data_IF_122886016676
#
_entry.id   IF_122886016676
#
_cell.length_a   1.000
_cell.length_b   1.000
_cell.length_c   1.000
_cell.angle_alpha   90.00
_cell.angle_beta   90.00
_cell.angle_gamma   90.00
#
_symmetry.space_group_name_H-M   'P 1'
#
loop_
_entity.id
_entity.type
_entity.pdbx_description
1 polymer ?
#
# COMPACT_ATOMS: atom_id res chain seq x y z
N UNK A 1 11.33 10.04 -6.96
CA UNK A 1 12.56 9.89 -8.01
C UNK A 1 12.94 9.10 -7.00
N UNK A 2 13.46 7.65 -7.41
CA UNK A 2 14.35 6.58 -6.81
C UNK A 2 15.48 7.51 -5.96
N UNK A 3 15.66 6.96 -4.59
CA UNK A 3 16.90 7.04 -4.02
C UNK A 3 17.86 6.43 -4.51
N UNK A 4 18.91 7.37 -5.40
CA UNK A 4 20.32 6.47 -5.69
C UNK A 4 21.25 6.39 -4.76
N UNK A 5 21.96 5.13 -4.32
CA UNK A 5 23.11 5.02 -3.81
C UNK A 5 24.46 6.08 -4.06
N UNK A 6 24.78 5.90 -3.13
CA UNK A 6 26.21 6.70 -3.29
C UNK A 6 26.90 6.52 -4.27
N UNK A 7 27.63 7.18 -5.20
CA UNK A 7 28.53 7.08 -6.29
C UNK A 7 29.81 6.68 -5.59
N UNK A 8 30.61 5.45 -6.51
CA UNK A 8 32.15 5.22 -5.77
C UNK A 8 32.95 6.35 -6.30
N UNK A 9 33.48 6.65 -5.04
CA UNK A 9 34.68 7.97 -4.84
C UNK A 9 36.14 6.95 -5.20
N UNK A 10 37.44 7.76 -5.12
CA UNK A 10 38.74 7.23 -4.73
C UNK A 10 38.77 5.90 -3.82
N UNK A 11 38.11 6.77 -2.56
CA UNK A 11 38.28 5.62 -1.60
C UNK A 11 37.01 4.91 -1.43
N UNK A 12 37.28 3.73 -1.57
CA UNK A 12 36.35 2.45 -1.12
C UNK A 12 36.12 2.46 -0.25
N UNK A 13 36.61 2.17 0.96
CA UNK A 13 36.29 2.39 2.80
C UNK A 13 35.54 3.70 3.23
N UNK A 14 35.53 4.82 2.76
CA UNK A 14 34.79 5.92 2.89
C UNK A 14 33.28 5.20 2.34
N UNK A 15 33.26 4.94 0.82
CA UNK A 15 32.07 4.43 -0.09
C UNK A 15 31.26 3.65 0.73
N UNK A 16 31.56 2.74 1.32
CA UNK A 16 31.06 1.46 2.20
C UNK A 16 30.31 2.26 3.26
N UNK A 17 31.09 2.87 3.62
CA UNK A 17 30.60 3.75 5.11
C UNK A 17 29.22 4.68 4.98
N UNK A 18 29.13 5.17 3.27
CA UNK A 18 28.43 5.63 3.01
C UNK A 18 27.03 5.14 2.38
N UNK A 19 27.37 3.67 1.86
CA UNK A 19 26.55 2.66 1.65
C UNK A 19 25.80 1.91 2.61
N UNK A 20 26.77 1.70 3.87
CA UNK A 20 25.54 0.88 4.77
C UNK A 20 25.08 2.21 5.53
N UNK A 21 25.17 3.49 5.32
CA UNK A 21 24.57 4.29 6.07
C UNK A 21 22.97 4.76 5.33
N UNK A 22 23.44 4.62 4.15
CA UNK A 22 22.42 4.79 2.83
C UNK A 22 21.35 3.19 2.76
N UNK A 23 21.87 2.13 2.93
CA UNK A 23 21.46 1.04 3.29
C UNK A 23 20.42 0.95 4.71
N UNK A 24 20.88 1.03 5.98
CA UNK A 24 20.21 1.65 7.02
C UNK A 24 19.19 2.43 7.23
N UNK A 25 18.68 3.72 6.00
CA UNK A 25 17.89 4.90 6.20
C UNK A 25 16.95 3.95 4.74
N UNK A 26 17.19 3.12 4.20
CA UNK A 26 16.13 2.74 3.05
C UNK A 26 15.78 1.34 3.05
N UNK A 27 16.33 0.30 3.34
CA UNK A 27 15.97 -1.10 3.58
C UNK A 27 14.78 -1.54 3.82
N UNK A 28 14.17 -0.51 4.91
CA UNK A 28 12.92 -0.46 5.44
C UNK A 28 11.90 0.07 5.13
N UNK A 29 12.06 0.90 4.22
CA UNK A 29 10.84 1.61 3.21
C UNK A 29 10.28 0.98 2.14
N UNK A 30 9.19 1.08 1.77
CA UNK A 30 8.26 0.70 0.71
C UNK A 30 8.83 1.79 -0.49
N UNK A 31 9.36 0.92 -1.64
CA UNK A 31 9.52 2.11 -2.88
C UNK A 31 8.50 1.85 -3.67
N UNK A 32 8.07 3.10 -4.29
CA UNK A 32 7.13 3.30 -5.10
C UNK A 32 6.77 2.51 -6.64
N UNK A 33 5.91 1.50 -6.92
CA UNK A 33 6.04 0.97 -8.22
C UNK A 33 6.17 1.73 -9.48
N UNK A 34 6.25 1.34 -10.27
CA UNK A 34 7.05 1.88 -11.58
C UNK A 34 6.84 0.88 -12.84
N UNK A 35 6.52 1.54 -13.80
CA UNK A 35 5.89 0.75 -14.80
C UNK A 35 7.18 -0.26 -15.54
N UNK A 36 8.21 -0.60 -14.92
CA UNK A 36 9.21 -1.29 -14.94
C UNK A 36 9.38 -2.83 -14.10
N UNK A 37 8.38 -2.59 -13.08
CA UNK A 37 8.15 -3.49 -12.16
C UNK A 37 7.79 -4.43 -12.59
N UNK A 38 8.39 -6.01 -12.24
CA UNK A 38 7.99 -7.07 -12.78
C UNK A 38 7.60 -8.17 -11.56
N UNK A 39 6.07 -8.54 -11.53
CA UNK A 39 5.29 -9.25 -10.59
C UNK A 39 5.88 -11.07 -10.87
N UNK A 40 6.90 -11.17 -11.20
CA UNK A 40 6.93 -12.52 -12.14
C UNK A 40 7.41 -13.56 -10.48
N UNK A 41 8.17 -12.62 -9.71
CA UNK A 41 8.78 -12.81 -8.13
C UNK A 41 7.50 -12.61 -6.78
N UNK A 42 7.04 -13.48 -6.65
CA UNK A 42 6.20 -13.48 -5.06
C UNK A 42 7.30 -12.61 -4.27
N UNK A 43 6.47 -11.80 -3.24
CA UNK A 43 6.69 -11.36 -2.32
C UNK A 43 7.10 -9.88 -2.46
N UNK A 44 7.23 -8.88 -3.39
CA UNK A 44 8.13 -7.99 -3.70
C UNK A 44 6.93 -6.82 -3.33
N UNK A 45 7.40 -5.80 -1.96
CA UNK A 45 6.14 -5.03 -1.92
C UNK A 45 6.56 -3.52 -2.02
N UNK A 46 5.62 -2.87 -2.73
CA UNK A 46 5.50 -1.56 -3.19
C UNK A 46 4.69 -0.84 -2.93
N UNK A 47 4.51 0.47 -3.15
CA UNK A 47 3.35 1.20 -3.08
C UNK A 47 3.13 1.87 -4.63
N UNK A 48 2.09 1.79 -4.92
CA UNK A 48 1.03 1.76 -6.04
C UNK A 48 0.64 3.37 -6.18
N UNK A 49 1.18 4.66 -6.17
CA UNK A 49 1.14 5.50 -6.29
C UNK A 49 -0.20 6.14 -7.23
N UNK A 50 -0.67 5.45 -8.51
CA UNK A 50 -1.53 5.74 -9.23
C UNK A 50 -2.70 5.39 -8.68
N UNK A 51 -2.83 3.98 -8.08
CA UNK A 51 -4.28 3.48 -6.88
C UNK A 51 -4.33 3.52 -5.46
N UNK A 52 -3.37 4.96 -4.78
CA UNK A 52 -3.22 4.82 -3.66
C UNK A 52 -2.81 4.26 -2.32
N UNK A 53 -1.91 2.81 -2.87
CA UNK A 53 -2.16 1.61 -1.57
C UNK A 53 -0.81 0.90 -1.84
N UNK A 54 -0.57 0.38 -0.72
CA UNK A 54 0.59 -1.30 -1.43
C UNK A 54 0.18 -1.83 -1.83
N UNK A 55 0.90 -2.75 -2.14
CA UNK A 55 0.31 -3.94 -3.20
C UNK A 55 1.79 -4.72 -2.85
N UNK A 56 1.69 -6.20 -3.23
CA UNK A 56 2.28 -7.28 -3.63
C UNK A 56 2.71 -8.16 -4.60
N UNK A 57 3.40 -8.09 -4.75
CA UNK A 57 4.05 -9.13 -5.88
C UNK A 57 3.03 -11.09 -5.95
N UNK A 58 2.49 -11.43 -6.10
CA UNK A 58 1.81 -12.82 -5.80
C UNK A 58 1.62 -13.21 -8.11
N UNK A 59 1.70 -14.49 -7.74
CA UNK A 59 1.35 -15.00 -8.68
C UNK A 59 1.15 -14.32 -10.55
N UNK A 60 2.42 -13.36 -10.42
CA UNK A 60 2.59 -13.04 -11.90
C UNK A 60 1.31 -12.05 -11.83
N UNK A 61 1.25 -11.14 -11.11
CA UNK A 61 0.21 -9.70 -10.74
C UNK A 61 0.81 -8.96 -9.54
N UNK A 62 0.66 -7.75 -9.48
CA UNK A 62 0.75 -6.91 -7.98
C UNK A 62 -0.51 -6.78 -7.60
N UNK A 63 -0.66 -7.48 -6.16
CA UNK A 63 -2.25 -7.37 -5.23
C UNK A 63 -2.69 -6.53 -4.44
N UNK A 64 -3.57 -5.56 -3.88
CA UNK A 64 -3.44 -5.20 -3.38
C UNK A 64 -3.25 -5.79 -1.69
N UNK A 65 -2.38 -4.71 -0.80
CA UNK A 65 -2.49 -4.92 0.75
C UNK A 65 -3.93 -4.47 1.40
N UNK A 66 -4.64 -4.99 1.80
CA UNK A 66 -5.86 -4.41 2.73
C UNK A 66 -5.23 -3.91 3.75
N UNK A 67 -5.59 -2.70 4.35
CA UNK A 67 -5.17 -1.53 4.97
C UNK A 67 -6.61 -1.38 5.82
N UNK A 68 -6.94 -1.19 6.90
CA UNK A 68 -7.72 -1.09 7.74
C UNK A 68 -8.05 0.51 7.40
N UNK A 69 -9.20 0.92 7.05
CA UNK A 69 -9.28 2.31 6.97
C UNK A 69 -10.50 2.60 7.96
N UNK A 70 -10.65 4.48 7.82
CA UNK A 70 -11.54 4.56 8.86
C UNK A 70 -13.23 4.05 8.71
N UNK A 71 -13.66 3.80 10.00
CA UNK A 71 -15.24 3.58 9.71
C UNK A 71 -16.39 4.16 9.04
N UNK A 72 -16.53 3.37 7.93
CA UNK A 72 -17.80 4.83 7.53
C UNK A 72 -18.80 5.66 8.03
N UNK A 73 -19.23 6.74 8.22
CA UNK A 73 -20.58 7.28 9.53
C UNK A 73 -21.42 7.28 8.40
N UNK A 74 -21.81 6.71 7.57
CA UNK A 74 -22.96 6.15 6.95
C UNK A 74 -22.61 5.46 5.52
N UNK A 75 -23.36 4.95 4.84
CA UNK A 75 -23.22 3.97 3.78
C UNK A 75 -22.80 4.95 2.42
N UNK A 76 -23.13 5.92 1.78
CA UNK A 76 -22.47 6.73 1.54
C UNK A 76 -20.85 6.81 0.99
N UNK A 77 -20.32 6.84 2.10
CA UNK A 77 -18.80 7.14 2.54
C UNK A 77 -18.52 8.50 2.80
N UNK A 78 -17.30 9.05 2.01
CA UNK A 78 -16.81 9.80 2.27
C UNK A 78 -15.37 10.53 0.53
N UNK A 79 -15.25 11.79 -0.05
CA UNK A 79 -14.09 11.41 -0.42
C UNK A 79 -12.62 10.85 -0.24
N UNK A 80 -12.09 9.87 -1.42
CA UNK A 80 -11.06 8.84 -1.30
C UNK A 80 -11.49 7.77 -0.67
N UNK A 81 -12.66 7.17 -0.65
CA UNK A 81 -13.36 6.12 -0.82
C UNK A 81 -13.16 5.04 -1.97
N UNK A 82 -12.42 4.19 -2.25
CA UNK A 82 -12.14 3.18 -3.42
C UNK A 82 -12.80 1.60 -2.98
N UNK A 83 -12.94 1.56 -4.59
CA UNK A 83 -13.51 -0.36 -4.32
C UNK A 83 -12.55 -1.08 -3.70
N UNK A 84 -13.14 -2.08 -3.37
CA UNK A 84 -11.91 -2.58 -2.15
C UNK A 84 -11.59 -2.70 -0.79
N UNK A 85 -11.50 -1.32 -0.89
CA UNK A 85 -11.43 -0.99 1.07
C UNK A 85 -12.03 -1.53 1.95
N UNK A 86 -11.62 -1.92 2.78
CA UNK A 86 -11.92 -2.49 3.90
C UNK A 86 -11.76 -1.71 5.56
N UNK A 87 -12.96 -1.82 6.04
CA UNK A 87 -13.16 -1.11 7.17
C UNK A 87 -13.54 -2.19 8.70
N UNK A 88 -13.43 -2.03 10.02
CA UNK A 88 -13.96 -2.81 11.08
C UNK A 88 -14.15 -2.47 12.25
N UNK A 89 -14.92 -2.00 12.93
CA UNK A 89 -15.13 -1.77 14.40
C UNK A 89 -15.25 -2.92 15.05
N UNK A 90 -15.87 -2.74 16.39
CA UNK A 90 -16.40 -3.88 17.46
C UNK A 90 -17.35 -4.66 17.01
N UNK A 91 -18.30 -3.99 16.32
CA UNK A 91 -19.61 -4.84 16.40
C UNK A 91 -19.83 -5.17 14.72
N UNK A 92 -18.83 -4.55 13.71
CA UNK A 92 -19.20 -4.57 12.61
C UNK A 92 -17.38 -4.89 11.56
N UNK A 93 -17.56 -5.55 10.45
CA UNK A 93 -16.68 -5.26 9.15
C UNK A 93 -17.04 -4.87 8.03
N UNK A 94 -16.56 -3.96 7.48
CA UNK A 94 -17.40 -3.05 6.53
C UNK A 94 -16.23 -3.49 4.93
N UNK A 95 -17.06 -3.13 3.65
CA UNK A 95 -16.50 -3.62 2.31
C UNK A 95 -16.81 -2.13 1.82
N UNK A 96 -16.19 -1.22 1.37
CA UNK A 96 -16.24 -0.64 0.11
C UNK A 96 -16.57 -1.00 -1.30
N UNK A 97 -17.64 -0.95 -2.05
CA UNK A 97 -18.31 -1.72 -3.10
C UNK A 97 -17.80 -0.93 -4.41
N UNK A 98 -17.49 0.57 -4.47
CA UNK A 98 -17.56 1.34 -5.68
C UNK A 98 -16.79 2.50 -4.73
N UNK A 99 -16.26 3.26 -5.40
CA UNK A 99 -15.25 4.75 -5.54
C UNK A 99 -16.35 5.85 -4.96
N UNK A 100 -15.88 6.59 -4.58
CA UNK A 100 -17.34 7.77 -3.62
C UNK A 100 -17.38 8.66 -4.83
N UNK A 101 -18.93 8.57 -4.90
CA UNK A 101 -19.69 9.43 -5.98
C UNK A 101 -20.45 10.59 -5.68
N UNK A 102 -20.49 10.92 -4.10
CA UNK A 102 -21.26 11.73 -3.55
C UNK A 102 -23.08 11.28 -3.30
N UNK A 103 -23.43 10.38 -3.30
CA UNK A 103 -24.67 9.79 -3.49
C UNK A 103 -25.41 8.15 -3.47
N UNK A 104 -24.42 7.57 -3.32
CA UNK A 104 -24.45 6.26 -3.82
C UNK A 104 -24.22 5.82 -2.76
N UNK A 105 -25.03 4.66 -2.19
CA UNK A 105 -24.53 3.91 -1.18
C UNK A 105 -23.33 2.89 -1.47
N UNK A 106 -21.99 3.22 -1.16
CA UNK A 106 -20.75 2.35 -1.47
C UNK A 106 -20.57 1.53 -0.37
N UNK A 107 -21.13 1.19 0.37
CA UNK A 107 -20.48 0.63 1.84
C UNK A 107 -21.03 -0.28 2.29
N UNK A 108 -21.03 -1.52 2.23
CA UNK A 108 -22.13 -2.36 2.88
C UNK A 108 -21.17 -2.81 4.32
N UNK A 109 -22.06 -3.63 5.60
CA UNK A 109 -21.49 -4.16 6.46
C UNK A 109 -22.46 -5.72 6.87
N UNK A 110 -21.21 -6.31 7.70
CA UNK A 110 -21.74 -7.64 8.32
C UNK A 110 -21.66 -7.03 9.82
N UNK A 111 -22.44 -7.88 10.56
CA UNK A 111 -22.68 -7.69 11.78
C UNK A 111 -21.56 -8.78 12.62
N UNK A 112 -21.31 -8.26 13.30
CA UNK A 112 -20.48 -9.96 14.20
C UNK A 112 -21.26 -9.97 14.96
N UNK A 113 -21.17 -11.16 15.51
CA UNK A 113 -21.89 -11.66 16.65
C UNK A 113 -20.98 -12.24 17.76
N UNK A 114 -21.22 -12.36 19.17
CA UNK A 114 -20.93 -12.86 20.18
C UNK A 114 -20.36 -15.14 19.74
N UNK A 115 -19.65 -15.52 20.09
CA UNK A 115 -19.67 -16.98 20.14
C UNK A 115 -20.00 -17.89 20.71
#
# INVERSE_FOLDING_TARGET
MPVTPPVLGQDVRQWGRSLNGFLARNLGKLFFKTSGDNPSENGIFLWDDEKNYPVVSAQNSFRQIAMQQATPANSVGASGDNVGMISWDTNYIYICTAAYDGSTAIWKRVALSSY
#
